data_IF_994848248101
#
_entry.id   IF_994848248101
#
_cell.length_a   1.000
_cell.length_b   1.000
_cell.length_c   1.000
_cell.angle_alpha   90.00
_cell.angle_beta   90.00
_cell.angle_gamma   90.00
#
_symmetry.space_group_name_H-M   'P 1'
#
loop_
_entity.id
_entity.type
_entity.pdbx_description
1 polymer ?
#
# COMPACT_ATOMS: atom_id res chain seq x y z
N UNK A 1 -26.35 -7.15 3.33
CA UNK A 1 -24.70 -7.11 2.81
C UNK A 1 -24.26 -6.07 2.72
N UNK A 2 -24.65 -5.19 3.07
CA UNK A 2 -23.93 -3.75 2.96
C UNK A 2 -23.30 -3.08 4.21
N UNK A 3 -24.23 -3.82 5.34
CA UNK A 3 -24.01 -3.06 6.53
C UNK A 3 -22.87 -4.08 7.48
N UNK A 4 -22.90 -5.41 6.58
CA UNK A 4 -21.51 -6.07 7.71
C UNK A 4 -20.34 -5.64 6.94
N UNK A 5 -20.14 -5.58 5.49
CA UNK A 5 -19.12 -5.40 4.64
C UNK A 5 -18.20 -3.88 5.47
N UNK A 6 -19.16 -2.98 5.28
CA UNK A 6 -19.46 -1.12 6.27
C UNK A 6 -18.41 -1.68 7.47
N UNK A 7 -19.18 -2.37 8.45
CA UNK A 7 -18.51 -2.92 9.58
C UNK A 7 -17.11 -3.45 9.61
N UNK A 8 -16.88 -4.22 8.91
CA UNK A 8 -15.79 -5.09 8.36
C UNK A 8 -14.47 -4.15 7.58
N UNK A 9 -14.67 -3.04 6.91
CA UNK A 9 -13.97 -1.88 6.70
C UNK A 9 -13.33 -1.53 7.57
N UNK A 10 -14.17 -1.01 8.30
CA UNK A 10 -13.92 -0.08 9.80
C UNK A 10 -13.61 -0.46 10.68
N UNK A 11 -12.78 -1.71 11.01
CA UNK A 11 -11.86 -2.38 11.60
C UNK A 11 -11.07 -1.55 11.83
N UNK A 12 -10.11 -1.74 12.97
CA UNK A 12 -8.83 -1.06 12.99
C UNK A 12 -8.19 -2.01 12.08
N UNK A 13 -7.15 -1.21 11.60
CA UNK A 13 -5.89 -1.97 10.53
C UNK A 13 -5.49 -3.14 11.69
N UNK A 14 -4.64 -2.98 12.43
CA UNK A 14 -4.13 -3.95 13.34
C UNK A 14 -5.05 -4.91 13.69
N UNK A 15 -6.27 -4.97 13.87
CA UNK A 15 -7.06 -6.36 14.20
C UNK A 15 -7.05 -6.96 12.51
N UNK A 16 -6.88 -6.47 11.26
CA UNK A 16 -6.71 -6.84 10.19
C UNK A 16 -5.08 -7.59 10.01
N UNK A 17 -4.42 -7.14 10.43
CA UNK A 17 -2.84 -7.44 10.66
C UNK A 17 -3.03 -8.79 11.02
N UNK A 18 -3.63 -8.60 12.32
CA UNK A 18 -3.47 -9.72 13.79
C UNK A 18 -4.60 -10.73 13.13
N UNK A 19 -5.64 -10.98 12.39
CA UNK A 19 -6.19 -12.18 12.32
C UNK A 19 -5.83 -12.53 10.37
N UNK A 20 -4.99 -11.39 9.88
CA UNK A 20 -4.15 -12.09 8.51
C UNK A 20 -3.08 -12.86 8.90
N UNK A 21 -2.18 -12.48 9.78
CA UNK A 21 -1.45 -13.14 10.84
C UNK A 21 -1.87 -14.65 11.03
N UNK A 22 -2.74 -14.77 11.78
CA UNK A 22 -3.02 -16.08 12.76
C UNK A 22 -4.05 -16.91 11.53
N UNK A 23 -4.62 -16.38 10.82
CA UNK A 23 -5.00 -17.12 9.68
C UNK A 23 -3.69 -17.47 8.73
N UNK A 24 -3.02 -16.89 8.13
CA UNK A 24 -1.14 -17.72 7.85
C UNK A 24 -0.48 -18.40 8.48
N UNK A 25 -0.81 -18.28 9.89
CA UNK A 25 -0.20 -19.26 10.84
C UNK A 25 -1.26 -20.62 10.66
N UNK A 26 -2.26 -20.65 10.57
CA UNK A 26 -3.33 -21.91 10.35
C UNK A 26 -3.37 -22.98 8.93
N UNK A 27 -3.32 -22.14 7.98
CA UNK A 27 -2.61 -22.73 6.77
C UNK A 27 -1.51 -22.96 6.33
N UNK A 28 -0.10 -22.23 7.13
CA UNK A 28 0.94 -23.36 7.61
C UNK A 28 1.08 -24.32 7.97
N UNK A 29 -0.12 -24.71 9.28
CA UNK A 29 -0.11 -26.05 9.72
C UNK A 29 -0.90 -26.81 9.33
N UNK A 30 -1.82 -26.36 8.61
CA UNK A 30 -2.72 -27.20 7.53
C UNK A 30 -1.96 -27.84 6.44
N UNK A 31 -1.07 -26.85 6.11
CA UNK A 31 -0.76 -27.46 4.89
C UNK A 31 0.73 -27.86 5.06
N UNK A 32 1.24 -28.13 6.18
CA UNK A 32 2.28 -29.28 6.50
C UNK A 32 1.54 -30.57 6.83
N UNK A 33 0.67 -30.46 7.21
CA UNK A 33 -0.14 -31.38 7.46
C UNK A 33 -0.78 -32.41 6.33
N UNK A 34 -1.49 -31.75 5.60
CA UNK A 34 -2.30 -31.69 4.46
C UNK A 34 -0.80 -32.14 3.39
N UNK A 35 0.63 -31.52 3.32
CA UNK A 35 1.36 -32.42 2.61
C UNK A 35 2.28 -33.91 2.58
N UNK A 36 1.58 -34.01 4.21
CA UNK A 36 1.72 -35.69 4.79
C UNK A 36 0.88 -36.16 4.18
N UNK A 37 -0.42 -36.48 3.89
CA UNK A 37 -1.02 -37.56 4.11
C UNK A 37 -2.14 -36.93 2.67
N UNK A 38 -2.08 -36.04 1.71
CA UNK A 38 -1.73 -35.95 0.76
C UNK A 38 -1.16 -36.58 -0.51
N UNK A 39 -1.75 -36.91 -1.33
CA UNK A 39 -0.71 -37.57 -2.82
C UNK A 39 -0.89 -36.42 -3.46
N UNK A 40 -1.51 -35.00 -3.86
CA UNK A 40 -1.49 -33.69 -4.32
C UNK A 40 -1.47 -32.79 -3.04
N UNK A 41 -0.41 -32.27 -3.02
CA UNK A 41 0.58 -30.85 -2.11
C UNK A 41 -0.38 -29.74 -2.63
N UNK A 42 -0.32 -29.53 -0.83
CA UNK A 42 -0.79 -27.93 -0.96
C UNK A 42 0.37 -27.11 -1.36
N UNK A 43 1.69 -27.40 -0.32
CA UNK A 43 2.72 -26.19 -1.23
C UNK A 43 2.97 -26.37 -2.23
N UNK A 44 2.91 -25.01 -2.84
CA UNK A 44 3.68 -25.39 -4.30
C UNK A 44 5.02 -25.41 -4.49
N UNK A 45 5.16 -26.18 -5.76
CA UNK A 45 6.23 -27.30 -6.33
C UNK A 45 7.63 -25.94 -6.47
N UNK A 46 7.34 -24.65 -6.10
CA UNK A 46 8.31 -23.62 -6.09
C UNK A 46 8.74 -23.65 -4.80
N UNK A 47 8.64 -23.72 -3.63
CA UNK A 47 8.37 -24.15 -1.79
C UNK A 47 10.18 -24.91 -2.29
N UNK A 48 10.11 -26.32 -3.10
CA UNK A 48 10.98 -27.06 -2.71
C UNK A 48 11.89 -26.64 -4.00
N UNK A 49 11.66 -25.91 -5.39
CA UNK A 49 12.85 -25.16 -5.99
C UNK A 49 13.83 -24.10 -5.49
N UNK A 50 13.06 -23.64 -4.51
CA UNK A 50 13.82 -22.67 -3.91
C UNK A 50 14.81 -23.38 -2.53
N UNK A 51 14.08 -24.10 -1.61
CA UNK A 51 14.93 -25.05 -1.16
C UNK A 51 16.07 -25.46 -1.20
N UNK A 52 15.30 -26.42 -2.50
CA UNK A 52 16.95 -27.16 -3.51
C UNK A 52 17.90 -26.20 -3.90
N UNK A 53 17.84 -25.14 -4.28
CA UNK A 53 18.48 -24.09 -4.68
C UNK A 53 19.29 -23.62 -3.48
N UNK A 54 18.40 -23.38 -2.38
CA UNK A 54 18.88 -22.66 -0.99
C UNK A 54 20.23 -24.00 -0.77
N UNK A 55 19.90 -24.77 -1.14
CA UNK A 55 21.45 -25.84 -0.40
C UNK A 55 21.89 -25.80 -1.61
N UNK A 56 22.22 -25.75 -3.04
CA UNK A 56 23.23 -25.29 -3.52
C UNK A 56 24.33 -24.05 -3.21
N UNK A 57 23.39 -23.06 -2.82
CA UNK A 57 24.18 -22.04 -2.50
C UNK A 57 24.78 -21.86 -0.98
N UNK A 58 24.45 -23.02 0.22
CA UNK A 58 24.95 -23.77 1.20
C UNK A 58 26.06 -24.41 0.92
N UNK A 59 26.05 -25.01 -0.24
CA UNK A 59 27.13 -25.70 -0.65
C UNK A 59 28.29 -24.82 -1.53
N UNK A 60 28.18 -23.84 -1.64
CA UNK A 60 28.99 -22.74 -2.38
C UNK A 60 28.99 -22.84 -3.66
N UNK A 61 27.99 -23.61 -4.30
CA UNK A 61 27.61 -23.81 -5.78
C UNK A 61 26.43 -22.23 -6.23
N UNK A 62 26.39 -22.05 -7.61
CA UNK A 62 25.37 -21.43 -7.82
C UNK A 62 23.71 -21.90 -7.86
N UNK A 63 22.93 -20.95 -6.86
CA UNK A 63 21.24 -21.21 -6.89
C UNK A 63 20.54 -21.49 -8.18
N UNK A 64 21.69 -20.86 -9.55
CA UNK A 64 20.85 -21.64 -10.54
C UNK A 64 21.46 -23.03 -10.97
N UNK A 65 22.42 -23.85 -10.61
CA UNK A 65 22.67 -24.99 -10.54
C UNK A 65 21.51 -26.25 -10.42
N UNK A 66 20.53 -25.24 -9.51
CA UNK A 66 19.54 -26.07 -9.31
C UNK A 66 18.23 -26.11 -11.10
N UNK A 67 18.49 -26.85 -11.59
CA UNK A 67 17.54 -27.00 -12.75
C UNK A 67 15.63 -26.40 -12.49
N UNK A 68 15.27 -25.74 -13.32
CA UNK A 68 13.94 -24.75 -13.56
C UNK A 68 14.02 -23.58 -12.19
N UNK A 69 15.12 -23.16 -11.39
CA UNK A 69 15.72 -22.18 -10.53
C UNK A 69 15.25 -20.72 -11.60
N UNK A 70 14.26 -19.97 -11.66
CA UNK A 70 14.17 -18.76 -12.13
C UNK A 70 13.79 -17.53 -11.52
N UNK A 71 13.86 -17.57 -10.03
CA UNK A 71 13.91 -16.42 -9.37
C UNK A 71 15.47 -15.70 -8.51
N UNK A 72 15.47 -14.32 -8.32
CA UNK A 72 16.37 -13.93 -7.93
C UNK A 72 16.87 -14.37 -6.81
N UNK A 73 18.46 -15.03 -6.89
CA UNK A 73 19.73 -15.19 -6.05
C UNK A 73 19.39 -15.25 -4.28
N UNK A 74 18.95 -13.62 -3.89
CA UNK A 74 18.36 -14.19 -2.88
C UNK A 74 17.84 -14.21 -2.09
N UNK A 75 16.54 -14.75 -2.69
CA UNK A 75 15.66 -15.89 -2.20
C UNK A 75 16.32 -17.02 -2.10
N UNK A 76 17.32 -17.57 -2.82
CA UNK A 76 17.43 -19.28 -1.98
C UNK A 76 18.54 -18.47 -1.07
N UNK A 77 19.51 -17.42 -1.14
CA UNK A 77 20.45 -16.88 0.45
C UNK A 77 19.21 -17.02 1.63
N UNK A 78 18.03 -16.30 1.32
CA UNK A 78 17.68 -15.97 2.35
C UNK A 78 16.62 -17.21 2.75
N UNK A 79 16.73 -18.16 1.85
CA UNK A 79 15.69 -19.51 2.57
C UNK A 79 16.95 -20.80 2.90
N UNK A 80 18.41 -20.30 3.01
CA UNK A 80 19.24 -20.96 3.70
C UNK A 80 19.11 -21.86 4.90
N UNK A 81 18.40 -21.16 5.75
CA UNK A 81 17.83 -21.36 6.73
C UNK A 81 16.70 -22.61 6.88
N UNK A 82 16.02 -22.80 6.07
CA UNK A 82 15.33 -24.16 5.46
C UNK A 82 16.11 -25.29 5.52
N UNK A 83 17.32 -25.23 5.20
CA UNK A 83 18.12 -26.20 4.98
C UNK A 83 18.67 -26.55 6.50
N UNK A 84 19.67 -25.59 6.91
CA UNK A 84 20.06 -25.52 8.46
C UNK A 84 19.10 -25.34 9.59
N UNK A 85 18.15 -25.21 9.69
CA UNK A 85 17.55 -25.01 11.04
C UNK A 85 16.04 -25.84 10.69
N UNK A 86 14.97 -25.91 9.74
CA UNK A 86 14.14 -26.07 9.66
C UNK A 86 13.04 -25.91 8.68
N UNK A 87 12.47 -26.79 7.19
CA UNK A 87 11.85 -26.85 6.43
C UNK A 87 10.73 -25.93 6.41
N UNK A 88 10.09 -25.51 7.48
CA UNK A 88 9.22 -24.75 7.44
C UNK A 88 9.31 -23.12 7.68
N UNK A 89 10.78 -22.95 7.98
CA UNK A 89 10.95 -21.07 8.00
C UNK A 89 10.77 -20.49 6.76
N UNK A 90 11.13 -20.92 5.91
CA UNK A 90 10.36 -20.13 4.29
C UNK A 90 8.97 -20.41 4.22
N UNK A 91 8.25 -20.42 4.93
CA UNK A 91 6.55 -20.55 5.23
C UNK A 91 6.35 -19.30 6.20
N UNK A 92 7.92 -19.33 7.23
CA UNK A 92 7.34 -18.44 7.92
C UNK A 92 7.50 -17.16 8.07
N UNK A 93 8.55 -16.93 7.02
CA UNK A 93 9.88 -15.63 6.38
C UNK A 93 8.46 -15.31 5.67
N UNK A 94 8.25 -15.62 4.26
CA UNK A 94 7.33 -15.49 3.41
C UNK A 94 5.72 -14.68 3.93
N UNK A 95 5.29 -15.46 4.99
CA UNK A 95 4.22 -15.01 5.68
C UNK A 95 4.23 -13.11 6.70
N UNK A 96 5.66 -13.31 7.07
CA UNK A 96 6.05 -12.41 7.71
C UNK A 96 6.25 -10.99 6.87
N UNK A 97 7.10 -11.09 5.51
CA UNK A 97 7.19 -10.37 4.73
C UNK A 97 5.68 -9.66 3.99
N UNK A 98 4.71 -10.26 3.35
CA UNK A 98 3.14 -9.91 2.94
C UNK A 98 2.71 -9.51 4.73
N UNK A 99 3.19 -9.36 5.65
CA UNK A 99 2.66 -8.45 6.90
C UNK A 99 3.38 -6.90 6.27
N UNK A 100 4.65 -7.08 6.57
CA UNK A 100 5.51 -5.51 5.80
C UNK A 100 4.64 -4.78 4.77
N UNK A 101 4.95 -5.59 3.41
CA UNK A 101 4.29 -5.00 2.43
C UNK A 101 2.61 -4.47 2.75
N UNK A 102 1.77 -5.29 3.91
CA UNK A 102 0.43 -4.41 3.70
C UNK A 102 0.40 -3.38 4.49
N UNK A 103 1.54 -2.88 5.58
CA UNK A 103 1.67 -2.52 6.02
C UNK A 103 2.27 -1.07 5.28
N UNK A 104 2.98 -1.51 4.18
CA UNK A 104 3.97 -0.31 3.21
C UNK A 104 3.00 0.17 2.34
N UNK A 105 1.64 -0.97 1.83
CA UNK A 105 0.80 -0.39 1.01
C UNK A 105 0.14 0.95 1.54
N UNK A 106 -0.22 0.18 3.17
CA UNK A 106 -1.02 0.90 3.64
C UNK A 106 -0.62 2.75 3.99
N UNK A 107 0.80 2.43 3.94
CA UNK A 107 2.06 3.54 4.41
C UNK A 107 1.47 4.82 2.71
N UNK A 108 1.93 4.10 1.59
CA UNK A 108 1.86 4.74 0.69
C UNK A 108 0.75 4.68 0.36
N UNK A 109 -0.69 4.38 0.47
CA UNK A 109 -2.11 4.92 0.38
C UNK A 109 -2.11 6.04 1.59
N UNK A 110 -1.61 6.26 2.71
CA UNK A 110 -2.17 7.10 3.44
C UNK A 110 -1.22 8.22 3.27
N UNK A 111 0.04 8.47 2.35
CA UNK A 111 1.13 9.60 1.83
C UNK A 111 0.30 9.96 0.97
N UNK A 112 -0.39 9.51 -0.15
CA UNK A 112 -0.54 9.59 -1.32
C UNK A 112 -2.51 9.86 -1.31
N UNK A 113 -3.05 9.77 -0.05
CA UNK A 113 -4.53 10.64 -0.19
C UNK A 113 -4.18 11.69 0.86
N UNK A 114 -2.97 12.15 1.75
CA UNK A 114 -2.57 12.78 1.74
C UNK A 114 -2.14 13.86 0.54
N UNK A 115 -1.22 13.91 0.24
CA UNK A 115 -0.72 14.56 -0.50
C UNK A 115 -2.46 15.38 -1.90
N UNK A 116 -3.25 14.41 -2.10
CA UNK A 116 -4.16 14.52 -2.97
C UNK A 116 -5.06 15.69 -2.44
N UNK A 117 -5.52 15.18 -0.92
CA UNK A 117 -6.44 16.15 0.11
C UNK A 117 -5.49 17.74 0.14
N UNK A 118 -4.05 17.63 -0.30
CA UNK A 118 -3.58 19.03 0.07
C UNK A 118 -3.83 19.30 -1.08
N UNK A 119 -3.11 18.84 -2.23
CA UNK A 119 -3.46 19.41 -3.80
C UNK A 119 -5.12 19.89 -4.01
N UNK A 120 -6.21 19.16 -3.73
CA UNK A 120 -7.66 19.97 -3.63
C UNK A 120 -7.50 21.31 -3.10
N UNK A 121 -7.52 21.33 -1.88
CA UNK A 121 -7.79 21.90 -1.02
C UNK A 121 -6.56 23.24 -1.36
N UNK A 122 -5.59 23.34 -2.10
CA UNK A 122 -4.83 24.53 -2.84
C UNK A 122 -5.70 24.69 -3.89
N UNK A 123 -5.91 23.93 -4.75
CA UNK A 123 -6.78 24.20 -5.78
C UNK A 123 -8.30 25.38 -5.50
N UNK A 124 -9.01 24.78 -4.39
CA UNK A 124 -9.94 25.92 -3.82
C UNK A 124 -9.50 26.42 -3.22
N UNK A 125 -8.75 27.22 -2.64
CA UNK A 125 -7.50 28.39 -2.04
C UNK A 125 -7.54 29.23 -3.14
N UNK A 126 -6.81 28.31 -4.25
CA UNK A 126 -7.05 29.47 -5.12
C UNK A 126 -7.99 29.68 -6.51
N UNK A 127 -8.76 29.59 -6.25
CA UNK A 127 -9.64 29.68 -7.12
C UNK A 127 -10.78 30.92 -5.89
N UNK A 128 -10.97 30.59 -4.62
CA UNK A 128 -11.30 31.51 -3.90
C UNK A 128 -10.82 32.92 -3.67
N UNK A 129 -9.54 32.75 -3.92
CA UNK A 129 -8.78 34.42 -4.04
C UNK A 129 -9.18 34.76 -4.79
N UNK A 130 -9.27 34.35 -6.47
CA UNK A 130 -9.36 34.77 -7.68
C UNK A 130 -11.04 35.55 -7.83
N UNK A 131 -11.73 34.75 -7.35
CA UNK A 131 -13.48 35.27 -7.18
C UNK A 131 -13.02 36.45 -6.21
N UNK A 132 -12.72 36.56 -4.79
CA UNK A 132 -12.55 37.51 -4.10
C UNK A 132 -11.82 38.62 -4.83
N UNK A 133 -10.47 38.59 -5.48
CA UNK A 133 -10.48 39.38 -6.47
C UNK A 133 -11.17 40.14 -7.52
N UNK A 134 -11.79 39.22 -7.77
CA UNK A 134 -12.85 40.25 -9.33
C UNK A 134 -13.92 40.86 -8.39
N UNK A 135 -14.14 40.16 -7.21
CA UNK A 135 -15.28 40.95 -6.27
C UNK A 135 -14.75 42.50 -5.82
N UNK A 136 -13.35 42.27 -5.52
CA UNK A 136 -13.20 43.75 -4.95
C UNK A 136 -12.75 44.68 -6.18
N UNK A 137 -12.32 43.77 -7.13
CA UNK A 137 -12.34 45.08 -8.32
C UNK A 137 -13.45 45.80 -9.09
N UNK A 138 -14.95 44.74 -9.02
CA UNK A 138 -16.08 45.25 -9.13
C UNK A 138 -16.11 46.19 -8.29
N UNK A 139 -16.91 46.11 -7.28
CA UNK A 139 -16.68 46.94 -6.21
C UNK A 139 -15.92 48.67 -6.27
N UNK A 140 -14.83 48.32 -6.49
CA UNK A 140 -14.13 49.54 -6.82
C UNK A 140 -14.41 50.21 -8.12
N UNK A 141 -14.85 49.30 -8.83
CA UNK A 141 -15.32 50.31 -10.15
C UNK A 141 -16.70 50.71 -9.85
N UNK A 142 -17.86 50.15 -9.02
CA UNK A 142 -19.09 50.93 -8.57
C UNK A 142 -18.74 51.65 -7.92
N UNK A 143 -17.56 52.17 -6.86
CA UNK A 143 -17.40 53.17 -5.71
C UNK A 143 -17.02 54.59 -6.86
N UNK A 144 -15.82 54.04 -8.01
CA UNK A 144 -15.22 54.88 -8.77
C UNK A 144 -16.55 56.32 -9.74
N UNK A 145 -17.62 55.11 -10.19
CA UNK A 145 -18.33 55.27 -10.83
C UNK A 145 -19.28 56.68 -10.20
N UNK A 146 -19.88 55.99 -8.99
CA UNK A 146 -20.99 56.57 -8.29
C UNK A 146 -20.35 58.21 -8.09
N UNK A 147 -18.76 57.86 -7.67
CA UNK A 147 -18.22 59.39 -7.17
C UNK A 147 -17.76 60.33 -8.37
N UNK A 148 -18.07 59.95 -9.16
CA UNK A 148 -18.21 60.38 -10.88
C UNK A 148 -19.30 61.26 -11.15
N UNK A 149 -20.02 60.39 -11.14
CA UNK A 149 -21.09 61.07 -11.11
C UNK A 149 -21.84 62.30 -9.91
N UNK A 150 -21.54 62.33 -8.98
CA UNK A 150 -21.76 63.54 -7.70
C UNK A 150 -21.13 64.16 -8.13
N UNK A 151 -19.69 64.17 -8.46
CA UNK A 151 -19.18 65.64 -9.32
C UNK A 151 -19.75 66.22 -10.35
N UNK A 152 -20.29 65.38 -11.30
CA UNK A 152 -20.76 65.87 -12.85
C UNK A 152 -22.01 66.72 -11.75
N UNK A 153 -22.65 65.89 -10.96
CA UNK A 153 -24.22 66.66 -10.80
C UNK A 153 -23.99 67.98 -9.81
N UNK A 154 -22.87 68.34 -9.14
CA UNK A 154 -22.52 69.48 -8.25
C UNK A 154 -22.19 70.49 -9.05
N UNK A 155 -21.36 70.28 -10.20
CA UNK A 155 -20.81 71.29 -11.21
C UNK A 155 -21.88 71.93 -12.35
N UNK A 156 -23.10 71.44 -12.25
CA UNK A 156 -24.35 71.81 -12.88
C UNK A 156 -24.89 72.75 -12.60
N UNK A 157 -24.51 73.73 -10.80
CA UNK A 157 -25.42 74.05 -10.51
C UNK A 157 -24.70 74.92 -10.15
#
# INVERSE_FOLDING_TARGET
MYSVCYKFVNIDYKFHLLFSLLTRFMLIIYGIHHDQFSDVKYTDIDYKVFTDASRHVLNGNSPYDRHTYRYSPLVAICLIPNVTLHHVFGKVLFSFIDIIVAILIRQIVKYTLKEYQCYVQKDKRKQMITILSQLKLLALKIVKNSGNQINISQKLY
#
